data_IF_637242090104
#
_entry.id   IF_637242090104
#
_cell.length_a   1.000
_cell.length_b   1.000
_cell.length_c   1.000
_cell.angle_alpha   90.00
_cell.angle_beta   90.00
_cell.angle_gamma   90.00
#
_symmetry.space_group_name_H-M   'P 1'
#
loop_
_entity.id
_entity.type
_entity.pdbx_description
1 polymer ?
#
# COMPACT_ATOMS: atom_id res chain seq x y z
N UNK A 1 63.19 -17.61 58.91
CA UNK A 1 63.49 -16.52 57.63
C UNK A 1 62.37 -17.18 56.78
N UNK A 2 60.85 -16.45 57.00
CA UNK A 2 59.95 -17.26 55.99
C UNK A 2 59.40 -16.68 54.59
N UNK A 3 59.71 -16.83 53.81
CA UNK A 3 59.39 -15.96 52.32
C UNK A 3 58.17 -16.48 52.08
N UNK A 4 57.49 -15.58 51.69
CA UNK A 4 55.98 -15.26 51.15
C UNK A 4 56.20 -15.11 49.85
N UNK A 5 55.06 -15.92 49.31
CA UNK A 5 55.42 -16.29 47.44
C UNK A 5 54.01 -15.49 47.52
N UNK A 6 53.75 -14.43 47.06
CA UNK A 6 52.61 -13.92 46.12
C UNK A 6 52.49 -14.38 45.28
N UNK A 7 51.44 -15.09 44.56
CA UNK A 7 50.64 -15.56 43.49
C UNK A 7 49.84 -14.06 42.83
N UNK A 8 50.21 -13.61 41.91
CA UNK A 8 49.41 -12.87 41.25
C UNK A 8 48.87 -13.83 40.17
N UNK A 9 47.39 -13.61 40.51
CA UNK A 9 46.03 -14.42 39.31
C UNK A 9 45.94 -13.52 38.29
N UNK A 10 45.80 -13.34 37.53
CA UNK A 10 45.50 -12.69 36.23
C UNK A 10 44.61 -12.79 35.73
N UNK A 11 43.68 -12.04 35.70
CA UNK A 11 42.09 -12.53 35.58
C UNK A 11 42.06 -11.81 33.79
N UNK A 12 41.92 -13.03 33.20
CA UNK A 12 41.71 -12.43 31.56
C UNK A 12 40.32 -12.62 31.70
N UNK A 13 39.77 -11.38 31.45
CA UNK A 13 38.39 -10.93 31.55
C UNK A 13 37.96 -11.02 29.77
N UNK A 14 37.40 -12.00 29.37
CA UNK A 14 36.33 -12.69 27.88
C UNK A 14 35.82 -11.48 27.67
N UNK A 15 35.91 -10.28 27.19
CA UNK A 15 34.56 -9.55 26.70
C UNK A 15 34.13 -10.03 25.33
N UNK A 16 33.31 -10.69 26.08
CA UNK A 16 32.21 -11.21 24.59
C UNK A 16 31.45 -10.51 24.18
N UNK A 17 32.14 -9.69 23.16
CA UNK A 17 31.15 -8.96 22.06
C UNK A 17 29.91 -9.68 21.62
N UNK A 18 29.02 -8.89 22.16
CA UNK A 18 27.77 -9.10 21.94
C UNK A 18 27.20 -8.96 20.31
N UNK A 19 26.98 -9.83 19.66
CA UNK A 19 27.00 -9.51 18.37
C UNK A 19 25.41 -8.87 17.97
N UNK A 20 25.47 -7.74 17.71
CA UNK A 20 24.11 -6.91 17.65
C UNK A 20 23.29 -7.40 16.96
N UNK A 21 22.44 -8.09 17.48
CA UNK A 21 21.14 -9.29 16.19
C UNK A 21 20.28 -8.38 15.97
N UNK A 22 20.67 -7.43 14.70
CA UNK A 22 19.56 -6.73 13.82
C UNK A 22 18.35 -7.31 13.24
N UNK A 23 17.04 -7.27 13.74
CA UNK A 23 16.09 -8.20 13.20
C UNK A 23 15.73 -8.17 12.21
N UNK A 24 15.90 -9.34 11.06
CA UNK A 24 15.84 -9.07 9.51
C UNK A 24 14.05 -9.75 9.60
N UNK A 25 13.01 -9.88 8.99
CA UNK A 25 12.44 -10.45 8.27
C UNK A 25 12.38 -10.86 6.48
N UNK A 26 11.56 -11.97 6.50
CA UNK A 26 11.72 -12.53 5.26
C UNK A 26 10.82 -12.84 4.63
N UNK A 27 9.72 -12.61 3.58
CA UNK A 27 8.61 -12.52 2.69
C UNK A 27 9.18 -13.12 1.49
N UNK A 28 8.32 -14.85 1.85
CA UNK A 28 8.54 -15.79 0.61
C UNK A 28 7.74 -16.09 -0.06
N UNK A 29 7.87 -15.83 -1.34
CA UNK A 29 6.75 -16.23 -2.86
C UNK A 29 7.93 -17.27 -3.17
N UNK A 30 6.37 -18.55 -3.35
CA UNK A 30 6.45 -19.62 -3.50
C UNK A 30 5.40 -20.12 -5.15
N UNK A 31 6.67 -19.79 -6.77
CA UNK A 31 5.62 -19.92 -7.60
C UNK A 31 4.40 -20.90 -7.68
N UNK A 32 4.66 -22.15 -6.97
CA UNK A 32 3.59 -23.21 -7.15
C UNK A 32 1.95 -22.19 -6.36
N UNK A 33 2.38 -21.68 -5.81
CA UNK A 33 1.59 -20.73 -4.93
C UNK A 33 0.73 -19.23 -4.88
N UNK A 34 2.20 -18.62 -5.49
CA UNK A 34 2.06 -16.99 -5.27
C UNK A 34 2.05 -17.23 -7.06
N UNK A 35 1.10 -17.54 -7.60
CA UNK A 35 0.66 -18.01 -9.13
C UNK A 35 1.93 -17.10 -10.12
N UNK A 36 2.85 -18.20 -9.97
CA UNK A 36 4.00 -18.39 -10.64
C UNK A 36 5.72 -17.16 -10.53
N UNK A 37 4.67 -16.02 -9.13
CA UNK A 37 6.11 -15.27 -8.41
C UNK A 37 6.80 -16.03 -7.31
N UNK A 38 8.26 -15.81 -7.72
CA UNK A 38 8.87 -16.90 -7.13
C UNK A 38 10.11 -15.80 -6.57
N UNK A 39 10.62 -16.35 -5.27
CA UNK A 39 11.90 -15.23 -4.61
C UNK A 39 11.40 -14.69 -3.26
N UNK A 40 12.01 -13.67 -2.86
CA UNK A 40 11.23 -13.01 -1.66
C UNK A 40 12.20 -11.29 -2.05
N UNK A 41 11.73 -10.71 -0.49
CA UNK A 41 11.20 -9.43 -0.25
C UNK A 41 11.87 -9.70 1.22
N UNK A 42 13.34 -9.13 1.67
CA UNK A 42 14.33 -8.53 2.65
C UNK A 42 13.99 -7.30 3.51
N UNK A 43 13.65 -7.38 4.43
CA UNK A 43 13.34 -6.21 5.50
C UNK A 43 14.74 -6.55 6.90
N UNK A 44 15.43 -5.59 6.77
CA UNK A 44 16.34 -5.89 7.47
C UNK A 44 16.70 -4.16 8.28
N UNK A 45 16.54 -4.28 9.80
CA UNK A 45 16.91 -3.27 10.87
C UNK A 45 18.45 -2.96 10.72
N UNK A 46 18.90 -1.56 10.81
CA UNK A 46 19.97 -0.85 10.97
C UNK A 46 20.52 -1.63 13.15
N UNK A 47 19.79 -1.81 13.62
CA UNK A 47 19.73 -2.40 15.03
C UNK A 47 18.23 -2.58 15.53
N UNK A 48 18.26 -3.04 16.85
CA UNK A 48 17.19 -3.76 17.08
C UNK A 48 15.87 -2.86 17.49
N UNK A 49 16.54 -1.79 18.01
CA UNK A 49 15.68 -0.26 18.16
C UNK A 49 14.95 0.63 17.24
N UNK A 50 15.85 0.15 16.04
CA UNK A 50 16.29 1.22 15.18
C UNK A 50 14.54 1.21 14.63
N UNK A 51 14.25 2.58 13.82
CA UNK A 51 13.25 3.29 13.09
C UNK A 51 13.80 2.39 11.39
N UNK A 52 14.85 2.30 11.10
CA UNK A 52 15.68 2.77 9.92
C UNK A 52 15.43 1.22 9.61
N UNK A 53 15.56 1.18 8.49
CA UNK A 53 15.34 -0.32 7.70
C UNK A 53 15.97 -0.53 6.16
N UNK A 54 16.53 -1.69 6.06
CA UNK A 54 17.09 -1.90 4.27
C UNK A 54 15.90 -2.98 3.47
N UNK A 55 15.10 -2.22 2.36
CA UNK A 55 14.30 -3.39 2.15
C UNK A 55 14.91 -3.87 0.83
N UNK A 56 15.50 -5.64 0.46
CA UNK A 56 15.94 -6.02 -0.57
C UNK A 56 14.50 -7.15 -0.91
N UNK A 57 14.43 -6.39 -2.76
CA UNK A 57 13.56 -7.82 -3.29
C UNK A 57 14.59 -7.88 -4.43
N UNK A 58 14.24 -9.34 -4.19
CA UNK A 58 14.71 -10.41 -4.97
C UNK A 58 13.73 -11.13 -5.64
N UNK A 59 12.70 -11.03 -6.87
CA UNK A 59 11.87 -11.52 -7.61
C UNK A 59 11.52 -11.94 -9.20
N UNK A 60 11.08 -13.22 -9.19
CA UNK A 60 10.93 -13.85 -10.34
C UNK A 60 9.60 -13.52 -10.94
N UNK A 61 8.72 -12.74 -12.06
CA UNK A 61 7.58 -13.72 -12.82
C UNK A 61 7.87 -13.93 -13.82
N UNK A 62 8.59 -14.34 -14.35
CA UNK A 62 8.84 -15.27 -15.89
C UNK A 62 7.64 -16.71 -15.53
N UNK A 63 7.21 -16.87 -14.03
CA UNK A 63 6.33 -17.73 -13.85
C UNK A 63 5.10 -17.55 -14.26
N UNK A 64 4.93 -16.22 -14.39
CA UNK A 64 3.06 -15.71 -14.00
C UNK A 64 2.69 -15.67 -15.46
N UNK A 65 1.08 -16.18 -15.19
CA UNK A 65 0.71 -16.72 -16.74
C UNK A 65 -0.15 -15.13 -16.68
N UNK A 66 -0.27 -14.44 -17.69
CA UNK A 66 -0.76 -13.07 -18.31
C UNK A 66 -2.17 -13.53 -18.12
N UNK A 67 -2.57 -14.24 -19.22
CA UNK A 67 -4.05 -14.96 -19.82
C UNK A 67 -4.86 -15.44 -18.20
N UNK A 68 -4.22 -15.66 -16.71
CA UNK A 68 -4.94 -15.60 -15.75
C UNK A 68 -4.84 -14.52 -14.87
N UNK A 69 -4.06 -13.71 -15.26
CA UNK A 69 -4.26 -11.75 -14.40
C UNK A 69 -5.40 -11.42 -15.05
N UNK A 70 -5.43 -11.38 -16.67
CA UNK A 70 -6.39 -10.96 -17.73
C UNK A 70 -8.00 -11.74 -17.22
N UNK A 71 -7.92 -12.65 -16.97
CA UNK A 71 -9.14 -13.54 -16.63
C UNK A 71 -9.59 -13.06 -14.81
N UNK A 72 -8.53 -12.79 -14.02
CA UNK A 72 -8.90 -12.64 -12.63
C UNK A 72 -9.85 -11.32 -12.60
N UNK A 73 -8.95 -9.92 -13.68
CA UNK A 73 -9.12 -9.01 -13.65
C UNK A 73 -8.86 -8.47 -15.08
N UNK A 74 -10.48 -8.03 -15.67
CA UNK A 74 -10.61 -8.00 -16.97
C UNK A 74 -10.43 -6.51 -17.62
N UNK A 75 -10.08 -5.66 -16.40
CA UNK A 75 -9.12 -4.15 -17.13
C UNK A 75 -7.49 -4.86 -17.16
N UNK A 76 -7.07 -5.89 -16.84
CA UNK A 76 -5.81 -6.68 -17.56
C UNK A 76 -5.79 -6.75 -19.07
N UNK A 77 -5.87 -6.06 -20.08
CA UNK A 77 -5.55 -6.57 -21.23
C UNK A 77 -4.63 -6.27 -21.98
N UNK A 78 -3.34 -5.80 -21.07
CA UNK A 78 -2.08 -5.73 -21.47
C UNK A 78 -1.25 -6.72 -21.16
N UNK A 79 0.27 -7.42 -21.31
CA UNK A 79 1.04 -7.87 -19.79
C UNK A 79 1.41 -6.84 -19.37
N UNK A 80 1.52 -7.38 -18.16
CA UNK A 80 1.75 -6.46 -16.89
C UNK A 80 3.07 -6.27 -17.03
N UNK A 81 3.77 -5.00 -16.60
CA UNK A 81 5.11 -4.58 -16.44
C UNK A 81 5.56 -4.34 -15.31
N UNK A 82 4.29 -4.04 -14.49
CA UNK A 82 4.78 -3.80 -13.33
C UNK A 82 3.87 -3.72 -11.94
N UNK A 83 4.30 -3.97 -10.87
CA UNK A 83 3.76 -4.53 -9.52
C UNK A 83 3.63 -3.33 -8.47
N UNK A 84 2.40 -2.93 -8.27
CA UNK A 84 2.22 -2.34 -6.80
C UNK A 84 2.36 -3.27 -6.01
N UNK A 85 2.97 -2.92 -4.61
CA UNK A 85 3.83 -3.55 -3.50
C UNK A 85 3.41 -2.81 -2.27
N UNK A 86 2.19 -3.80 -1.10
CA UNK A 86 1.92 -2.98 0.16
C UNK A 86 1.65 -4.29 0.98
N UNK A 87 1.97 -3.43 2.10
CA UNK A 87 1.81 -4.07 3.53
C UNK A 87 0.09 -4.25 4.13
N UNK A 88 -0.15 -5.50 4.27
CA UNK A 88 -1.72 -5.68 4.57
C UNK A 88 -1.84 -5.85 5.75
N UNK A 89 -2.67 -6.02 6.55
CA UNK A 89 -2.59 -5.75 8.09
C UNK A 89 -3.43 -7.26 8.64
N UNK A 90 -3.74 -8.17 7.68
CA UNK A 90 -4.14 -9.42 7.71
C UNK A 90 -3.48 -10.50 6.57
N UNK A 91 -3.45 -11.59 7.18
CA UNK A 91 -3.27 -12.89 6.51
C UNK A 91 -4.00 -14.23 6.84
N UNK A 92 -4.83 -14.03 6.05
CA UNK A 92 -5.75 -15.66 6.34
C UNK A 92 -5.37 -16.69 5.11
N UNK A 93 -4.33 -16.95 4.76
CA UNK A 93 -3.44 -18.09 4.67
C UNK A 93 -2.64 -18.73 5.70
N UNK A 94 -3.02 -20.09 4.97
CA UNK A 94 -2.07 -20.85 6.38
C UNK A 94 -0.38 -21.30 5.23
N UNK A 95 0.06 -20.81 3.92
CA UNK A 95 0.79 -20.52 3.18
C UNK A 95 2.18 -19.38 3.89
N UNK A 96 3.13 -19.42 2.92
CA UNK A 96 3.67 -18.23 3.26
C UNK A 96 3.69 -17.27 2.03
N UNK A 97 3.17 -17.80 0.94
CA UNK A 97 2.53 -16.94 -1.01
C UNK A 97 1.28 -17.77 -0.35
N UNK A 98 0.20 -16.41 -1.47
CA UNK A 98 -0.57 -17.06 -2.14
C UNK A 98 -0.62 -16.05 -3.18
N UNK A 99 -2.15 -16.13 -4.08
CA UNK A 99 -2.71 -15.46 -5.14
C UNK A 99 -4.26 -15.32 -5.04
N UNK A 100 -4.58 -13.99 -5.94
CA UNK A 100 -5.49 -13.98 -6.33
C UNK A 100 -6.49 -13.53 -5.24
N UNK A 101 -7.65 -14.35 -5.30
CA UNK A 101 -8.28 -14.26 -3.96
C UNK A 101 -8.11 -14.39 -2.62
N UNK A 102 -7.47 -14.99 -2.09
CA UNK A 102 -6.09 -15.27 -1.11
C UNK A 102 -5.70 -14.16 -1.16
N UNK A 103 -5.57 -13.28 -1.94
CA UNK A 103 -4.77 -11.84 -1.58
C UNK A 103 -5.71 -10.68 -2.03
N UNK A 104 -7.13 -10.81 -1.88
CA UNK A 104 -8.04 -9.85 -1.92
C UNK A 104 -8.39 -8.94 -0.51
N UNK A 105 -8.70 -7.85 -0.58
CA UNK A 105 -9.10 -7.08 0.82
C UNK A 105 -10.19 -8.01 1.55
N UNK A 106 -11.10 -8.92 1.17
CA UNK A 106 -11.68 -9.56 2.23
C UNK A 106 -10.52 -10.88 2.83
N UNK A 107 -9.90 -11.32 2.27
CA UNK A 107 -8.40 -11.77 2.69
C UNK A 107 -7.33 -11.24 3.79
N UNK A 108 -6.87 -10.40 3.39
CA UNK A 108 -5.88 -9.32 3.44
C UNK A 108 -6.04 -7.73 4.12
N UNK A 109 -7.29 -7.93 4.46
CA UNK A 109 -8.13 -6.04 4.70
C UNK A 109 -7.00 -4.96 4.11
N UNK A 110 -7.03 -3.71 5.15
CA UNK A 110 -6.42 -2.66 4.20
C UNK A 110 -4.94 -2.61 4.11
N UNK A 111 -4.62 -1.75 3.69
CA UNK A 111 -2.92 -1.49 4.31
C UNK A 111 -2.74 -1.12 5.60
N UNK A 112 -1.69 -1.09 6.26
CA UNK A 112 -1.11 -1.01 7.53
C UNK A 112 -0.52 0.42 7.29
N UNK A 113 -1.27 1.29 8.38
CA UNK A 113 -1.23 2.58 8.63
C UNK A 113 -1.51 3.02 9.90
N UNK A 114 -0.86 2.52 10.75
CA UNK A 114 -0.49 2.65 12.17
C UNK A 114 -0.30 4.23 12.46
N UNK A 115 -0.20 4.88 11.65
CA UNK A 115 0.05 6.45 12.17
C UNK A 115 -0.74 7.49 11.05
N UNK A 116 -2.05 6.67 10.25
CA UNK A 116 -3.18 7.70 9.89
C UNK A 116 -2.66 8.86 8.78
N UNK A 117 -1.72 8.25 7.75
CA UNK A 117 -1.55 8.80 6.59
C UNK A 117 -2.66 8.73 5.86
N UNK A 118 -3.16 7.96 5.87
CA UNK A 118 -4.80 8.02 5.50
C UNK A 118 -5.11 8.14 3.74
N UNK A 119 -4.63 6.74 3.26
CA UNK A 119 -4.30 7.14 1.83
C UNK A 119 -5.91 6.14 1.25
N UNK A 120 -5.99 5.91 0.28
CA UNK A 120 -7.92 5.50 0.07
C UNK A 120 -8.14 3.99 0.44
N UNK A 121 -6.81 3.18 0.90
CA UNK A 121 -6.74 1.63 1.56
C UNK A 121 -6.58 1.79 2.57
N UNK A 122 -6.18 2.45 3.33
CA UNK A 122 -5.92 2.65 5.11
C UNK A 122 -7.12 1.78 5.86
N UNK A 123 -6.17 1.45 6.92
CA UNK A 123 -6.97 0.59 7.52
C UNK A 123 -8.02 1.24 8.48
N UNK A 124 -7.74 2.61 8.91
CA UNK A 124 -8.63 3.62 8.97
C UNK A 124 -9.75 4.75 8.24
N UNK A 125 -9.89 3.79 7.12
CA UNK A 125 -10.33 4.61 5.28
C UNK A 125 -12.13 4.99 6.33
N UNK A 126 -12.87 3.95 7.11
CA UNK A 126 -13.91 3.99 7.32
C UNK A 126 -14.20 5.03 8.51
N UNK A 127 -12.79 6.05 9.22
CA UNK A 127 -12.87 6.67 10.36
C UNK A 127 -13.34 8.16 9.51
N UNK A 128 -14.31 9.26 9.47
CA UNK A 128 -14.25 10.03 8.85
C UNK A 128 -13.51 11.08 8.61
N UNK A 129 -12.09 11.40 9.42
CA UNK A 129 -10.59 12.23 9.24
C UNK A 129 -10.12 11.28 8.44
N UNK A 130 -10.11 9.76 8.06
CA UNK A 130 -9.34 9.45 6.97
C UNK A 130 -9.83 9.58 5.92
N UNK A 131 -11.29 9.50 5.92
CA UNK A 131 -11.83 9.64 4.83
C UNK A 131 -11.91 11.36 4.21
N UNK A 132 -11.89 11.86 5.16
CA UNK A 132 -11.48 13.65 4.60
C UNK A 132 -9.56 13.30 3.88
N UNK A 133 -9.02 13.13 4.69
CA UNK A 133 -7.42 13.29 4.37
C UNK A 133 -6.97 12.45 3.10
N UNK A 134 -7.88 11.29 2.43
CA UNK A 134 -7.64 10.44 1.59
C UNK A 134 -7.87 11.10 0.34
N UNK A 135 -8.87 11.89 0.25
CA UNK A 135 -8.80 12.79 -1.17
C UNK A 135 -7.65 13.67 -1.30
N UNK A 136 -6.79 13.75 -0.52
CA UNK A 136 -5.57 14.57 -0.81
C UNK A 136 -4.35 14.12 -0.72
N UNK A 137 -4.56 12.23 -0.55
CA UNK A 137 -3.36 11.34 0.19
C UNK A 137 -2.08 11.48 -1.12
N UNK A 138 -1.24 11.61 -1.38
CA UNK A 138 -0.34 12.05 -2.44
C UNK A 138 0.99 11.32 -2.07
N UNK A 139 0.98 10.11 -1.32
CA UNK A 139 2.06 9.19 -0.99
C UNK A 139 3.05 9.26 -2.57
N UNK A 140 4.64 9.86 -2.48
CA UNK A 140 5.35 9.67 -3.88
C UNK A 140 6.56 9.24 -2.95
N UNK A 141 8.21 8.74 -3.72
CA UNK A 141 9.00 9.21 -2.50
C UNK A 141 9.98 10.48 -2.90
N UNK A 142 9.04 11.70 -3.49
CA UNK A 142 9.65 13.42 -3.07
C UNK A 142 9.00 13.67 -1.23
N UNK A 143 7.65 13.30 -1.48
CA UNK A 143 7.01 13.68 -0.63
C UNK A 143 7.32 12.82 1.06
N UNK A 144 7.32 11.62 0.64
CA UNK A 144 8.25 10.47 1.65
C UNK A 144 9.17 10.91 2.62
N UNK A 145 10.53 11.55 1.42
CA UNK A 145 11.85 11.87 1.74
C UNK A 145 11.58 13.40 2.32
N UNK A 146 10.27 14.23 2.14
CA UNK A 146 10.33 15.13 3.09
C UNK A 146 9.52 15.28 4.32
N UNK A 147 8.56 14.19 4.12
CA UNK A 147 7.78 13.70 5.87
C UNK A 147 7.83 12.55 5.24
N UNK A 148 8.29 11.78 6.47
CA UNK A 148 7.65 10.00 6.61
C UNK A 148 6.13 9.91 6.68
N UNK A 149 5.90 10.83 7.18
CA UNK A 149 4.40 10.74 7.68
C UNK A 149 3.32 11.27 6.78
N UNK A 150 3.89 11.48 5.18
CA UNK A 150 3.01 11.66 4.49
C UNK A 150 2.67 10.56 3.82
N UNK A 151 3.43 9.10 4.04
CA UNK A 151 2.34 7.91 3.15
C UNK A 151 2.45 6.73 4.52
N UNK A 152 1.34 6.09 4.08
CA UNK A 152 0.88 4.59 4.78
C UNK A 152 2.45 3.94 4.67
N UNK A 153 2.47 3.12 6.24
CA UNK A 153 3.57 2.69 6.80
C UNK A 153 3.65 2.04 5.59
N UNK A 154 2.52 1.14 5.13
CA UNK A 154 2.27 -0.39 4.43
C UNK A 154 2.17 0.20 2.89
N UNK A 155 2.58 1.51 2.43
CA UNK A 155 2.42 1.72 1.23
C UNK A 155 3.52 2.32 0.72
N UNK A 156 4.52 0.90 0.48
CA UNK A 156 5.95 0.84 -0.08
C UNK A 156 6.06 1.30 -1.50
N UNK A 157 4.93 1.32 -2.45
CA UNK A 157 5.15 1.67 -4.29
C UNK A 157 4.80 2.93 -3.97
N UNK A 158 4.49 3.87 -3.27
CA UNK A 158 4.01 5.19 -2.83
C UNK A 158 5.49 5.79 -2.48
N UNK A 159 5.99 5.00 -1.74
CA UNK A 159 7.36 5.30 -1.13
C UNK A 159 8.91 5.07 -1.82
N UNK A 160 8.48 3.96 -2.42
CA UNK A 160 9.94 3.67 -3.03
C UNK A 160 9.75 3.42 -4.70
N UNK A 161 8.53 3.53 -5.41
CA UNK A 161 7.88 2.86 -6.97
C UNK A 161 7.15 1.63 -6.94
N UNK A 162 6.51 1.21 -7.71
CA UNK A 162 6.12 0.17 -8.20
C UNK A 162 7.51 -0.69 -8.24
N UNK A 163 7.63 -1.92 -8.36
CA UNK A 163 8.46 -3.13 -9.18
C UNK A 163 7.96 -3.20 -10.70
N UNK A 164 9.35 -2.39 -11.08
CA UNK A 164 9.45 -2.71 -12.54
C UNK A 164 10.07 -4.07 -13.18
N UNK A 165 9.30 -5.05 -14.31
CA UNK A 165 10.19 -6.31 -14.58
C UNK A 165 10.92 -5.75 -15.21
N UNK A 166 11.87 -6.36 -15.48
CA UNK A 166 13.32 -6.10 -16.68
C UNK A 166 13.05 -6.99 -17.49
N UNK A 167 13.54 -7.17 -18.99
CA UNK A 167 13.47 -8.14 -20.08
C UNK A 167 13.11 -9.65 -19.71
N UNK A 168 13.60 -9.82 -18.72
CA UNK A 168 13.82 -11.39 -18.33
C UNK A 168 12.97 -11.68 -17.17
N UNK A 169 11.69 -10.30 -16.90
CA UNK A 169 10.59 -10.64 -16.14
C UNK A 169 10.95 -10.97 -14.70
N UNK A 170 12.03 -10.07 -14.43
CA UNK A 170 12.92 -10.37 -12.96
C UNK A 170 12.93 -8.92 -12.38
N UNK A 171 13.33 -8.75 -10.56
CA UNK A 171 13.14 -7.62 -10.07
C UNK A 171 14.45 -7.56 -9.13
N UNK A 172 14.69 -7.03 -9.28
CA UNK A 172 16.25 -6.81 -7.83
C UNK A 172 16.31 -5.35 -7.87
N UNK A 173 16.15 -4.81 -6.35
CA UNK A 173 15.62 -3.66 -5.77
C UNK A 173 16.30 -3.77 -4.38
N UNK A 174 16.86 -2.56 -3.88
CA UNK A 174 17.62 -2.29 -2.55
C UNK A 174 17.18 -1.15 -1.90
N UNK A 175 16.50 -0.56 -1.27
CA UNK A 175 15.54 0.23 -0.61
C UNK A 175 15.65 0.68 0.54
N UNK A 176 16.49 1.92 0.58
CA UNK A 176 16.30 2.41 2.35
C UNK A 176 15.18 2.88 2.81
N UNK A 177 14.91 3.08 3.96
CA UNK A 177 13.67 3.65 4.50
C UNK A 177 14.54 4.44 5.96
N UNK A 178 15.22 5.51 5.38
CA UNK A 178 15.82 6.69 6.36
C UNK A 178 14.55 7.56 6.91
N UNK A 179 14.00 6.98 8.18
CA UNK A 179 13.63 8.08 9.36
C UNK A 179 14.70 9.28 9.38
N UNK A 180 14.08 10.55 9.23
CA UNK A 180 15.64 11.75 9.32
C UNK A 180 14.98 11.46 10.92
N UNK A 181 16.10 11.25 11.52
CA UNK A 181 16.09 11.47 13.27
C UNK A 181 16.11 12.89 13.36
N UNK A 182 14.73 13.51 13.61
CA UNK A 182 14.21 14.97 14.14
C UNK A 182 15.59 14.92 15.22
N UNK A 183 16.60 15.15 14.97
CA UNK A 183 17.70 15.30 16.49
C UNK A 183 17.52 16.33 17.64
N UNK A 184 16.84 15.82 18.85
CA UNK A 184 17.62 17.08 19.59
C UNK A 184 18.48 17.96 19.35
N UNK A 185 18.27 18.80 19.04
CA UNK A 185 19.45 20.73 19.05
C UNK A 185 19.17 20.56 20.50
N UNK A 186 20.10 20.07 20.98
CA UNK A 186 20.54 20.65 22.35
C UNK A 186 21.37 21.66 21.99
N UNK A 187 20.95 22.98 21.95
CA UNK A 187 21.67 24.14 22.25
C UNK A 187 23.00 24.70 23.23
N UNK A 188 23.86 24.13 22.71
CA UNK A 188 24.88 24.48 23.41
C UNK A 188 26.15 26.12 23.21
N UNK A 189 25.34 26.45 22.84
CA UNK A 189 25.84 27.99 22.52
C UNK A 189 26.81 28.66 23.66
N UNK A 190 28.25 27.90 23.62
CA UNK A 190 29.33 28.54 24.19
C UNK A 190 30.05 29.77 23.30
N UNK A 191 29.49 31.16 23.51
CA UNK A 191 29.92 32.16 22.72
C UNK A 191 31.06 32.54 23.37
N UNK A 192 32.08 32.28 22.72
CA UNK A 192 33.33 32.66 23.14
C UNK A 192 33.74 34.86 22.36
N UNK A 193 33.72 35.39 23.21
CA UNK A 193 33.94 36.71 22.62
C UNK A 193 35.39 36.93 21.95
N UNK A 194 35.37 37.31 20.73
CA UNK A 194 36.52 37.94 20.29
C UNK A 194 36.44 39.34 19.84
N UNK A 195 37.08 40.31 20.17
CA UNK A 195 37.05 41.84 20.22
C UNK A 195 37.89 42.07 18.47
N UNK A 196 37.50 43.02 18.20
CA UNK A 196 38.32 44.13 17.26
C UNK A 196 38.23 43.89 15.82
N UNK A 197 37.89 44.69 14.92
CA UNK A 197 39.01 45.69 14.23
C UNK A 197 38.08 46.34 13.48
N UNK A 198 38.28 47.94 13.31
CA UNK A 198 37.94 49.09 12.78
C UNK A 198 37.94 48.65 10.93
N UNK A 199 37.09 49.62 10.20
CA UNK A 199 36.95 50.69 9.42
C UNK A 199 38.41 50.60 8.15
N UNK A 200 36.70 50.44 6.82
CA UNK A 200 36.83 51.77 6.07
C UNK A 200 36.16 51.95 5.06
N UNK A 201 35.67 52.75 4.65
CA UNK A 201 34.63 53.11 3.85
C UNK A 201 35.05 53.22 2.73
N UNK A 202 34.76 53.38 1.08
CA UNK A 202 35.46 53.94 0.19
C UNK A 202 34.14 53.79 -0.97
N UNK A 203 33.03 55.26 -1.24
CA UNK A 203 32.22 54.85 -1.89
C UNK A 203 32.64 54.99 -3.51
N UNK A 204 31.51 55.21 -4.56
CA UNK A 204 31.48 55.80 -5.78
C UNK A 204 31.40 54.59 -7.24
N UNK A 205 30.39 54.79 -7.99
CA UNK A 205 30.59 54.61 -9.32
C UNK A 205 29.40 53.94 -9.74
N UNK A 206 28.01 54.82 -10.31
CA UNK A 206 27.03 54.27 -10.76
C UNK A 206 27.54 53.92 -12.09
N UNK A 207 26.79 53.07 -12.98
CA UNK A 207 26.29 52.95 -14.29
C UNK A 207 24.88 52.35 -15.22
N UNK A 208 24.17 53.51 -15.32
CA UNK A 208 22.62 53.23 -15.72
C UNK A 208 22.66 52.33 -17.38
N UNK A 209 21.77 51.40 -17.51
CA UNK A 209 21.55 50.97 -18.91
C UNK A 209 20.31 50.23 -19.22
N UNK A 210 19.98 51.35 -19.65
CA UNK A 210 18.27 51.74 -20.25
C UNK A 210 18.31 50.73 -21.61
N UNK A 211 17.37 49.60 -21.49
CA UNK A 211 16.97 49.47 -22.96
C UNK A 211 15.66 49.54 -23.29
N UNK A 212 15.60 50.05 -24.02
CA UNK A 212 14.21 50.32 -24.98
C UNK A 212 13.92 49.36 -26.08
N UNK A 213 12.90 49.71 -26.82
CA UNK A 213 12.16 48.63 -27.80
C UNK A 213 11.37 47.66 -27.78
N UNK A 214 10.26 47.63 -28.17
CA UNK A 214 9.18 48.07 -29.37
C UNK A 214 8.34 47.50 -29.37
N UNK A 215 7.02 48.46 -29.24
CA UNK A 215 5.81 48.77 -29.70
C UNK A 215 5.41 48.11 -30.92
N UNK A 216 3.91 47.62 -31.08
CA UNK A 216 3.07 47.92 -32.25
C UNK A 216 2.99 46.44 -33.18
N UNK A 217 1.70 45.69 -33.31
CA UNK A 217 0.75 45.93 -34.27
C UNK A 217 -0.15 44.85 -34.04
N UNK A 218 -1.99 45.27 -33.45
CA UNK A 218 -3.03 45.40 -34.19
C UNK A 218 -3.76 44.82 -34.61
N UNK A 219 -4.78 44.48 -34.45
CA UNK A 219 -6.26 43.91 -34.52
C UNK A 219 -6.40 42.41 -34.75
N UNK A 220 -7.42 42.33 -34.49
CA UNK A 220 -8.55 41.09 -35.22
C UNK A 220 -9.87 40.62 -34.60
N UNK A 221 -10.82 41.56 -33.97
CA UNK A 221 -11.90 40.86 -34.12
C UNK A 221 -13.06 40.43 -35.18
N UNK A 222 -12.99 39.19 -34.64
CA UNK A 222 -14.68 38.69 -35.79
C UNK A 222 -14.96 37.85 -34.31
N UNK A 223 -16.17 38.08 -34.55
CA UNK A 223 -17.28 37.66 -33.92
C UNK A 223 -18.56 37.52 -35.11
N UNK A 224 -19.31 35.87 -34.88
CA UNK A 224 -20.41 35.75 -36.05
C UNK A 224 -20.55 34.11 -34.86
N UNK A 225 -21.36 34.02 -34.65
CA UNK A 225 -22.85 33.67 -35.12
C UNK A 225 -23.15 32.39 -36.05
N UNK A 226 -23.91 31.48 -35.46
CA UNK A 226 -25.17 31.23 -34.85
C UNK A 226 -25.07 29.34 -35.16
N UNK A 227 -26.16 29.06 -34.68
CA UNK A 227 -27.30 27.62 -34.91
C UNK A 227 -26.79 27.04 -33.21
N UNK A 228 -28.31 27.26 -32.54
CA UNK A 228 -29.67 27.00 -32.81
C UNK A 228 -29.97 25.17 -32.93
N UNK A 229 -31.18 25.10 -31.88
CA UNK A 229 -32.27 23.78 -32.37
C UNK A 229 -31.66 22.66 -30.58
N UNK A 230 -32.18 22.98 -30.37
CA UNK A 230 -33.28 22.23 -29.77
C UNK A 230 -33.25 20.49 -29.94
N UNK A 231 -33.58 19.70 -28.60
CA UNK A 231 -33.95 18.36 -28.59
C UNK A 231 -34.68 18.20 -27.15
N UNK A 232 -36.12 18.55 -27.92
CA UNK A 232 -37.46 18.11 -27.42
C UNK A 232 -37.64 16.65 -27.81
N UNK A 233 -38.37 15.31 -26.90
CA UNK A 233 -39.00 14.42 -27.35
C UNK A 233 -38.51 13.26 -27.42
N UNK A 234 -38.29 12.02 -26.66
CA UNK A 234 -39.57 10.94 -26.34
C UNK A 234 -40.04 9.69 -27.17
N UNK A 235 -40.24 8.92 -26.66
CA UNK A 235 -40.78 7.38 -26.93
C UNK A 235 -39.02 6.46 -27.47
N UNK A 236 -39.28 5.09 -26.60
CA UNK A 236 -40.49 4.47 -26.65
C UNK A 236 -40.37 3.50 -25.99
N UNK A 237 -41.07 3.08 -25.10
CA UNK A 237 -41.71 1.64 -24.54
C UNK A 237 -42.19 0.84 -25.37
N UNK A 238 -41.02 -0.51 -25.73
CA UNK A 238 -41.85 -1.35 -26.02
C UNK A 238 -41.46 -2.94 -25.70
N UNK A 239 -42.67 -3.40 -25.08
CA UNK A 239 -42.08 -5.07 -24.47
C UNK A 239 -41.77 -6.02 -25.19
N UNK A 240 -41.19 -6.99 -25.24
CA UNK A 240 -40.68 -8.29 -25.76
C UNK A 240 -41.03 -9.16 -25.02
N UNK A 241 -41.36 -10.29 -24.47
CA UNK A 241 -41.51 -11.62 -23.84
C UNK A 241 -41.02 -12.45 -25.21
N UNK A 242 -39.91 -13.16 -24.50
CA UNK A 242 -39.75 -14.36 -25.25
C UNK A 242 -38.92 -15.55 -24.82
N UNK A 243 -40.15 -16.57 -24.68
CA UNK A 243 -39.76 -17.64 -24.31
C UNK A 243 -39.09 -18.31 -25.09
N UNK A 244 -37.54 -19.28 -24.38
CA UNK A 244 -37.13 -20.08 -24.88
C UNK A 244 -37.08 -21.59 -23.77
N UNK A 245 -38.28 -22.49 -24.29
CA UNK A 245 -38.77 -24.23 -23.74
C UNK A 245 -36.89 -24.69 -24.45
N UNK A 246 -36.99 -25.64 -23.10
CA UNK A 246 -35.84 -26.53 -23.60
C UNK A 246 -36.41 -27.61 -22.78
N UNK A 247 -37.36 -28.43 -23.34
CA UNK A 247 -37.77 -29.75 -23.15
C UNK A 247 -37.10 -30.61 -23.66
N UNK A 248 -36.40 -31.89 -22.53
CA UNK A 248 -35.46 -32.53 -22.90
C UNK A 248 -35.42 -33.89 -21.88
N UNK A 249 -36.33 -34.76 -21.72
CA UNK A 249 -36.56 -36.06 -21.14
C UNK A 249 -35.26 -37.25 -20.90
N UNK A 250 -35.72 -37.75 -20.12
CA UNK A 250 -35.13 -38.83 -19.94
C UNK A 250 -33.32 -39.38 -18.88
N UNK A 251 -33.39 -40.15 -18.19
CA UNK A 251 -33.49 -41.48 -17.89
C UNK A 251 -33.25 -41.90 -16.55
N UNK A 252 -34.37 -42.78 -15.42
CA UNK A 252 -34.36 -42.85 -14.42
C UNK A 252 -33.06 -44.50 -14.34
N UNK A 253 -32.52 -45.05 -13.46
CA UNK A 253 -32.51 -45.80 -12.85
C UNK A 253 -32.21 -46.11 -11.39
N UNK A 254 -33.62 -46.31 -10.72
CA UNK A 254 -33.44 -47.09 -9.05
C UNK A 254 -32.11 -48.55 -8.64
N UNK A 255 -31.61 -47.72 -7.27
CA UNK A 255 -32.04 -48.98 -6.66
C UNK A 255 -31.87 -48.74 -4.97
N UNK A 256 -32.25 -48.95 -4.32
CA UNK A 256 -32.80 -48.88 -2.74
C UNK A 256 -31.84 -49.76 -2.21
N UNK A 257 -31.49 -49.95 -1.18
CA UNK A 257 -31.38 -50.70 0.37
C UNK A 257 -30.75 -50.24 1.36
N UNK A 258 -31.00 -50.30 2.46
CA UNK A 258 -31.68 -49.75 3.53
C UNK A 258 -31.13 -50.19 4.75
N UNK A 259 -32.38 -49.46 6.02
CA UNK A 259 -31.96 -49.92 7.50
C UNK A 259 -31.27 -49.36 8.49
N UNK A 260 -32.12 -48.20 8.79
CA UNK A 260 -32.11 -47.78 10.37
C UNK A 260 -30.70 -47.66 11.63
N UNK A 261 -30.99 -47.10 12.10
CA UNK A 261 -31.43 -46.92 13.56
C UNK A 261 -31.34 -45.64 14.16
N UNK A 262 -32.39 -45.56 15.46
CA UNK A 262 -33.04 -44.50 16.22
C UNK A 262 -32.37 -44.76 17.12
N UNK A 263 -31.58 -43.39 17.89
CA UNK A 263 -31.48 -43.17 19.38
C UNK A 263 -32.25 -41.79 19.56
N UNK A 264 -33.27 -41.88 20.54
CA UNK A 264 -33.60 -40.40 21.20
C UNK A 264 -32.51 -40.36 22.19
N UNK A 265 -32.22 -38.77 22.51
CA UNK A 265 -32.68 -38.32 23.79
C UNK A 265 -32.75 -36.62 23.97
N UNK A 266 -33.63 -37.00 24.73
CA UNK A 266 -34.10 -35.66 25.21
C UNK A 266 -33.26 -34.57 26.10
N UNK A 267 -33.32 -33.31 25.69
CA UNK A 267 -32.61 -32.41 26.74
C UNK A 267 -33.59 -31.31 26.61
N UNK A 268 -34.36 -31.28 27.52
CA UNK A 268 -35.28 -29.48 27.35
C UNK A 268 -34.36 -28.43 28.65
N UNK A 269 -34.61 -27.32 27.66
CA UNK A 269 -33.85 -26.01 28.27
C UNK A 269 -34.67 -25.18 27.86
N UNK A 270 -35.55 -24.71 28.72
CA UNK A 270 -36.59 -23.17 28.91
C UNK A 270 -35.14 -22.57 29.43
N UNK A 271 -35.28 -21.61 28.35
CA UNK A 271 -34.62 -19.67 29.17
C UNK A 271 -35.68 -18.81 28.14
N UNK A 272 -35.67 -18.09 29.28
CA UNK A 272 -36.79 -16.49 28.93
C UNK A 272 -36.54 -15.75 27.94
N UNK A 273 -37.82 -15.21 27.65
CA UNK A 273 -38.42 -14.54 26.79
C UNK A 273 -37.76 -12.99 27.17
N UNK A 274 -36.79 -12.66 26.91
CA UNK A 274 -36.88 -11.02 26.93
C UNK A 274 -36.72 -10.04 25.53
N UNK A 275 -38.14 -9.59 25.17
CA UNK A 275 -38.33 -8.53 24.22
C UNK A 275 -37.24 -7.12 24.37
N UNK A 276 -36.13 -7.27 23.20
CA UNK A 276 -35.57 -6.06 22.78
C UNK A 276 -36.07 -5.85 20.99
N UNK A 277 -37.03 -4.99 21.29
CA UNK A 277 -37.17 -3.92 19.84
C UNK A 277 -36.31 -3.20 19.67
N UNK A 278 -35.27 -3.47 18.79
CA UNK A 278 -34.46 -2.24 18.51
C UNK A 278 -34.16 -2.49 16.82
N UNK A 279 -34.62 -1.69 16.45
CA UNK A 279 -34.44 -0.93 15.21
C UNK A 279 -33.63 -1.11 14.04
N UNK A 280 -34.51 -1.84 13.16
CA UNK A 280 -34.36 -1.40 11.69
C UNK A 280 -33.26 -0.74 10.83
N UNK A 281 -32.13 -0.80 11.53
CA UNK A 281 -31.28 0.10 10.85
C UNK A 281 -30.66 -0.20 9.20
N UNK A 282 -31.09 0.56 8.51
CA UNK A 282 -31.33 -0.11 7.15
C UNK A 282 -29.45 -0.12 6.73
N UNK A 283 -28.94 -1.13 6.19
CA UNK A 283 -27.48 -0.98 5.88
C UNK A 283 -27.97 -0.30 4.67
N UNK A 284 -27.43 0.57 4.35
CA UNK A 284 -27.09 1.42 3.18
C UNK A 284 -25.97 0.75 2.54
N UNK A 285 -26.20 -0.59 1.99
CA UNK A 285 -25.10 -0.63 1.05
C UNK A 285 -24.52 0.16 0.25
N UNK A 286 -23.91 0.97 0.41
CA UNK A 286 -23.10 1.71 -0.27
C UNK A 286 -22.31 0.89 -0.88
N UNK A 287 -22.53 1.03 -2.00
CA UNK A 287 -21.87 0.41 -3.19
C UNK A 287 -20.62 1.37 -3.44
N UNK A 288 -19.77 1.20 -2.95
CA UNK A 288 -18.53 1.57 -3.02
C UNK A 288 -17.94 1.10 -4.44
N UNK A 289 -18.17 2.28 -5.41
CA UNK A 289 -18.14 1.95 -6.73
C UNK A 289 -16.33 2.18 -6.39
N UNK A 290 -15.79 0.44 -6.81
CA UNK A 290 -14.36 0.10 -7.10
C UNK A 290 -13.90 1.08 -8.31
N UNK A 291 -12.58 1.86 -7.59
CA UNK A 291 -12.43 2.95 -8.36
C UNK A 291 -11.53 2.76 -10.00
N UNK A 292 -12.65 1.91 -10.45
CA UNK A 292 -11.62 0.95 -12.07
C UNK A 292 -11.67 1.91 -13.16
N UNK A 293 -11.28 3.66 -12.84
CA UNK A 293 -11.18 4.07 -13.83
C UNK A 293 -9.59 4.91 -13.78
N UNK A 294 -8.65 4.19 -13.44
CA UNK A 294 -7.17 4.43 -13.02
C UNK A 294 -6.50 3.88 -12.73
N UNK A 295 -6.47 1.90 -12.11
CA UNK A 295 -6.09 0.65 -11.73
C UNK A 295 -5.83 0.46 -13.07
N UNK A 296 -4.64 1.13 -14.23
CA UNK A 296 -3.50 0.18 -14.61
C UNK A 296 -3.61 -1.12 -13.81
N UNK A 297 -3.63 -2.37 -14.58
CA UNK A 297 -3.86 -3.37 -14.46
C UNK A 297 -2.18 -3.83 -13.19
N UNK A 298 -2.98 -4.47 -12.37
CA UNK A 298 -2.13 -4.87 -10.91
C UNK A 298 -1.75 -3.71 -9.98
#
# INVERSE_FOLDING_TARGET
>A
MVRVITSTCVFAALVASAASHNPAYIYKFDAANAAGVDGSIQVKYAGEDSSTATITASLDFSGVDQAEIAAFDGNCTEAVTSYKWHIHTKWNSTLTSDSFKQCSKAATDNHYDPLRACGTASEYIAEPECKAKSLNYACNPANYMNDPLACEKGDLSGKFGAFKLSEDSTVSADEGDHESDEGDHEDSDEHEYDEGSEGHNSESGETEQQHEHSDEHKYGEESKTSHDESDEEQQQQQHGSGGHEYEGDHDESDEEHHHHNEHQESGEHEYDEEETDHGHNEQQQNEYHDDKDHQKCA
#
